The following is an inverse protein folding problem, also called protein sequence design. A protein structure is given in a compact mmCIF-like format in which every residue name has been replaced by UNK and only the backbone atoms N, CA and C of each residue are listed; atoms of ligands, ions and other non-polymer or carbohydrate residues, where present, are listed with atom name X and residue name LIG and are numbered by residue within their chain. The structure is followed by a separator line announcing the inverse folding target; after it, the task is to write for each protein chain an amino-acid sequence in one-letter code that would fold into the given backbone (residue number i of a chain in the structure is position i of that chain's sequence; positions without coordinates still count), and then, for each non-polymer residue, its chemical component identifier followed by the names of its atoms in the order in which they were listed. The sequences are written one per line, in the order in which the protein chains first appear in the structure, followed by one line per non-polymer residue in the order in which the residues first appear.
data_IF_172694288084
#
_entry.id   IF_172694288084
#
_cell.length_a   1.000
_cell.length_b   1.000
_cell.length_c   1.000
_cell.angle_alpha   90.00
_cell.angle_beta   90.00
_cell.angle_gamma   90.00
#
_symmetry.space_group_name_H-M   'P 1'
#
loop_
_entity.id
_entity.type
_entity.pdbx_description
1 polymer ?
#
# COMPACT_ATOMS: atom_id res chain seq x y z
N UNK A 1 8.73 7.34 -8.99
CA UNK A 1 9.50 6.83 -10.18
C UNK A 1 9.19 5.44 -9.71
N UNK A 2 9.35 4.04 -11.08
CA UNK A 2 8.94 3.12 -10.92
C UNK A 2 9.94 2.20 -10.37
N UNK A 3 10.16 1.13 -9.86
CA UNK A 3 10.83 0.27 -8.73
C UNK A 3 11.05 -0.65 -9.96
N UNK A 4 11.54 -0.39 -11.38
CA UNK A 4 12.11 -2.00 -12.07
C UNK A 4 13.32 -1.55 -12.50
N UNK A 5 14.27 -2.45 -11.98
CA UNK A 5 15.57 -2.39 -12.57
C UNK A 5 15.41 -3.00 -14.02
N UNK A 6 16.08 -1.80 -14.82
CA UNK A 6 16.27 -2.11 -16.41
C UNK A 6 17.75 -2.86 -16.75
N UNK A 7 17.89 -3.69 -17.78
CA UNK A 7 19.36 -4.43 -18.47
C UNK A 7 20.17 -3.14 -18.17
N UNK A 8 19.69 -1.86 -18.87
CA UNK A 8 21.00 -0.72 -18.98
C UNK A 8 20.89 0.29 -18.10
N UNK A 9 20.08 -0.15 -16.53
CA UNK A 9 20.78 1.13 -15.45
C UNK A 9 21.84 0.56 -15.07
N UNK A 10 22.77 1.45 -15.46
CA UNK A 10 24.37 1.21 -15.25
C UNK A 10 24.68 1.22 -13.92
N UNK A 11 24.50 1.59 -13.29
CA UNK A 11 24.11 1.59 -11.39
C UNK A 11 23.15 1.69 -10.54
N UNK A 12 22.94 0.56 -9.43
CA UNK A 12 21.56 1.32 -8.09
C UNK A 12 21.54 2.20 -8.23
N UNK A 13 20.17 3.04 -7.50
CA UNK A 13 19.94 3.69 -6.67
C UNK A 13 21.46 4.21 -5.61
N UNK A 14 22.23 5.35 -5.85
CA UNK A 14 23.44 5.81 -5.41
C UNK A 14 22.92 5.88 -3.97
N UNK A 15 21.59 5.42 -3.43
CA UNK A 15 21.26 5.88 -1.81
C UNK A 15 21.00 4.31 -1.40
N UNK A 16 20.54 3.52 -2.18
CA UNK A 16 20.38 1.94 -1.82
C UNK A 16 22.06 1.42 -1.69
N UNK A 17 22.74 1.79 -2.55
CA UNK A 17 24.38 1.31 -3.05
C UNK A 17 24.91 1.30 -0.93
N UNK A 18 24.48 2.74 -0.17
CA UNK A 18 25.12 3.18 1.01
C UNK A 18 24.49 2.22 2.35
N UNK A 19 23.60 1.18 1.63
CA UNK A 19 22.71 0.62 2.86
C UNK A 19 23.69 -0.83 3.09
N UNK A 20 23.79 -0.94 4.00
CA UNK A 20 25.00 -1.81 4.86
C UNK A 20 24.04 -2.90 5.47
N UNK A 21 22.67 -2.91 5.85
CA UNK A 21 21.56 -3.18 7.17
C UNK A 21 20.18 -3.40 6.24
N UNK A 22 19.86 -4.73 6.65
CA UNK A 22 18.61 -5.17 6.50
C UNK A 22 17.70 -4.26 6.59
N UNK A 23 17.66 -4.26 7.60
CA UNK A 23 15.91 -3.30 8.78
C UNK A 23 16.24 -1.88 7.39
N UNK A 24 17.24 -1.14 7.11
CA UNK A 24 17.32 -0.09 6.78
C UNK A 24 17.08 -0.28 4.83
N UNK A 25 17.95 -1.53 4.53
CA UNK A 25 17.18 -1.79 2.84
C UNK A 25 15.45 -1.68 2.93
N UNK A 26 14.93 -2.67 3.69
CA UNK A 26 13.36 -2.73 4.11
C UNK A 26 12.80 -1.47 4.50
N UNK A 27 13.13 -0.51 5.07
CA UNK A 27 12.14 0.82 5.46
C UNK A 27 12.50 1.90 4.14
N UNK A 28 14.06 1.80 3.30
CA UNK A 28 14.32 2.23 1.94
C UNK A 28 13.28 1.79 0.79
N UNK A 29 12.64 0.43 0.93
CA UNK A 29 12.18 -0.21 -0.02
C UNK A 29 10.67 0.48 0.51
N UNK A 30 10.02 -0.06 1.40
CA UNK A 30 8.92 0.55 1.75
C UNK A 30 8.86 2.11 1.70
N UNK A 31 9.68 3.05 2.03
CA UNK A 31 9.49 4.17 1.78
C UNK A 31 9.12 4.50 -0.15
N UNK A 32 9.96 3.48 -0.86
CA UNK A 32 9.89 3.85 -2.38
C UNK A 32 8.25 3.25 -2.83
N UNK A 33 7.52 2.64 -2.30
CA UNK A 33 6.60 1.52 -2.72
C UNK A 33 5.67 2.96 -2.05
N UNK A 34 5.64 3.80 -0.57
CA UNK A 34 4.30 4.03 0.17
C UNK A 34 4.33 6.10 -0.89
N UNK A 35 5.57 6.17 -1.55
CA UNK A 35 6.01 7.42 -2.72
C UNK A 35 4.77 6.92 -4.07
N UNK A 36 5.23 5.32 -3.98
CA UNK A 36 4.60 5.45 -5.43
C UNK A 36 3.19 5.25 -5.58
N UNK A 37 2.37 4.67 -4.44
CA UNK A 37 1.17 4.59 -4.48
C UNK A 37 0.58 5.41 -3.88
N UNK A 38 0.89 6.46 -3.51
CA UNK A 38 0.30 7.71 -2.43
C UNK A 38 0.63 7.67 -1.26
N UNK A 39 1.81 8.19 -0.57
CA UNK A 39 1.82 7.88 0.99
C UNK A 39 1.05 7.93 1.69
N UNK A 40 0.14 8.50 2.34
CA UNK A 40 -0.70 8.04 3.44
C UNK A 40 -1.67 7.17 3.14
N UNK A 41 -2.25 7.06 2.16
CA UNK A 41 -2.71 5.90 1.54
C UNK A 41 -2.27 4.20 1.57
N UNK A 42 -0.88 4.24 1.21
CA UNK A 42 -0.22 2.85 1.08
C UNK A 42 -0.06 2.75 3.11
N UNK A 43 0.36 3.95 3.90
CA UNK A 43 1.01 3.91 5.03
C UNK A 43 -0.31 3.16 5.79
N UNK A 44 -1.87 3.64 6.13
CA UNK A 44 -2.59 3.45 6.04
C UNK A 44 -2.95 2.09 6.33
N UNK A 45 -3.20 1.97 4.55
CA UNK A 45 -3.38 0.79 4.46
C UNK A 45 -2.47 -0.62 4.87
N UNK A 46 -1.29 -0.48 5.03
CA UNK A 46 -0.45 -1.27 5.76
C UNK A 46 -0.46 -1.91 7.47
N UNK A 47 -1.00 -0.50 8.01
CA UNK A 47 -1.05 -0.06 9.20
C UNK A 47 -2.48 -0.80 10.04
N UNK A 48 -3.55 -0.86 8.90
CA UNK A 48 -4.44 -1.36 9.19
C UNK A 48 -4.86 -2.72 9.26
N UNK A 49 -3.75 -3.19 7.93
CA UNK A 49 -3.39 -5.08 8.15
C UNK A 49 -2.88 -5.53 9.27
N UNK A 50 -2.05 -4.63 9.81
CA UNK A 50 -1.09 -4.89 10.77
C UNK A 50 -1.81 -5.24 12.10
N UNK A 51 -2.79 -3.96 12.34
CA UNK A 51 -3.67 -4.22 13.22
C UNK A 51 -4.84 -5.32 13.31
N UNK A 52 -5.40 -5.20 12.32
CA UNK A 52 -6.45 -6.30 12.65
C UNK A 52 -6.18 -7.80 12.40
N UNK A 53 -4.98 -8.13 12.42
CA UNK A 53 -4.62 -9.79 12.49
C UNK A 53 -4.88 -10.39 11.28
N UNK A 54 -5.31 -10.42 10.22
CA UNK A 54 -6.32 -10.59 8.87
C UNK A 54 -7.24 -9.28 8.62
N UNK A 55 -7.34 -8.99 7.46
CA UNK A 55 -8.32 -8.33 6.03
C UNK A 55 -9.08 -9.28 5.19
N UNK A 56 -10.58 -9.37 5.43
CA UNK A 56 -10.91 -8.87 3.89
C UNK A 56 -11.04 -7.58 3.02
N UNK A 57 -10.88 -7.77 1.78
CA UNK A 57 -10.47 -7.20 0.73
C UNK A 57 -11.21 -6.17 0.85
N UNK A 58 -12.56 -7.01 0.95
CA UNK A 58 -13.88 -5.35 1.48
C UNK A 58 -13.88 -4.48 2.66
N UNK A 59 -13.09 -5.39 3.83
CA UNK A 59 -13.13 -4.57 5.08
C UNK A 59 -12.14 -3.94 5.15
N UNK A 60 -11.05 -3.78 4.38
CA UNK A 60 -9.97 -2.82 4.17
C UNK A 60 -10.65 -1.90 3.57
N UNK A 61 -10.70 -1.94 2.30
CA UNK A 61 -11.82 -1.08 1.44
C UNK A 61 -12.69 0.01 2.44
N UNK A 62 -13.34 -0.28 2.95
CA UNK A 62 -13.83 0.12 4.45
C UNK A 62 -13.86 0.85 5.29
N UNK A 63 -12.68 0.11 5.69
CA UNK A 63 -11.39 0.76 6.77
C UNK A 63 -11.24 1.98 6.20
N UNK A 64 -10.35 1.82 5.03
CA UNK A 64 -9.79 3.41 4.10
C UNK A 64 -10.57 4.14 3.44
N UNK A 65 -11.70 3.79 2.99
CA UNK A 65 -13.10 4.96 2.66
C UNK A 65 -13.87 5.77 3.91
N UNK A 66 -13.32 4.98 4.75
CA UNK A 66 -13.89 5.87 6.52
C UNK A 66 -12.87 6.67 6.70
N UNK A 67 -11.80 6.16 6.12
CA UNK A 67 -10.64 6.95 7.00
C UNK A 67 -10.52 8.69 5.68
N UNK A 68 -10.47 9.89 6.95
CA UNK A 68 -11.05 11.29 6.41
C UNK A 68 -9.01 11.44 5.56
N UNK A 69 -7.99 11.21 6.11
CA UNK A 69 -6.84 12.14 5.73
C UNK A 69 -6.51 10.89 4.23
N UNK A 70 -7.00 9.08 4.17
CA UNK A 70 -6.79 8.73 2.80
C UNK A 70 -7.62 9.30 1.94
N UNK A 71 -8.48 10.05 2.42
CA UNK A 71 -9.86 10.53 1.07
C UNK A 71 -9.40 11.91 0.84
N UNK A 72 -8.97 12.35 2.00
CA UNK A 72 -8.59 13.90 1.39
C UNK A 72 -6.68 13.78 0.47
N UNK A 73 -5.86 12.54 0.98
CA UNK A 73 -4.92 12.69 -0.06
C UNK A 73 -5.13 11.71 -0.96
N UNK A 74 -6.32 11.31 -1.70
CA UNK A 74 -6.59 10.66 -2.53
C UNK A 74 -7.49 11.17 -3.70
N UNK A 75 -8.23 12.67 -3.00
CA UNK A 75 -9.14 13.32 -3.66
C UNK A 75 -8.57 14.78 -3.22
N UNK A 76 -7.33 15.23 -4.05
CA UNK A 76 -6.70 16.65 -3.47
C UNK A 76 -7.65 17.94 -3.84
N UNK A 77 -7.89 17.32 -5.25
CA UNK A 77 -8.97 18.50 -5.99
C UNK A 77 -10.23 18.60 -6.06
N UNK A 78 -11.07 17.48 -5.39
CA UNK A 78 -12.56 17.39 -5.61
C UNK A 78 -12.64 16.71 -4.50
N UNK A 79 -13.68 17.18 -3.04
CA UNK A 79 -13.95 16.50 -2.23
C UNK A 79 -15.36 16.24 -2.59
N UNK A 80 -15.89 14.85 -3.05
CA UNK A 80 -17.32 14.15 -3.17
C UNK A 80 -17.74 14.70 -2.15
N UNK A 81 -19.16 14.56 -2.01
CA UNK A 81 -20.21 14.76 -0.94
C UNK A 81 -19.98 13.50 -0.06
N UNK A 82 -19.46 13.78 0.95
CA UNK A 82 -19.03 13.14 2.25
C UNK A 82 -19.97 12.47 2.61
N UNK A 83 -21.08 11.97 2.38
CA UNK A 83 -22.05 11.17 2.85
C UNK A 83 -21.72 10.26 2.44
N UNK A 84 -21.49 9.64 1.39
CA UNK A 84 -21.33 8.04 0.72
C UNK A 84 -20.31 8.04 0.01
N UNK A 85 -18.69 8.12 0.13
CA UNK A 85 -17.65 7.77 -0.84
C UNK A 85 -17.06 6.77 -0.73
N UNK A 86 -17.06 5.66 -1.77
CA UNK A 86 -16.15 4.90 -1.20
C UNK A 86 -15.06 4.61 -2.22
N UNK A 87 -13.63 4.47 -2.02
CA UNK A 87 -12.31 4.30 -2.55
C UNK A 87 -12.61 3.43 -3.64
N UNK A 88 -12.12 4.02 -5.01
CA UNK A 88 -12.00 3.28 -5.94
C UNK A 88 -11.70 1.95 -5.77
N UNK A 89 -11.93 0.86 -6.09
CA UNK A 89 -10.96 -0.51 -5.32
C UNK A 89 -9.69 -0.83 -6.45
N UNK A 90 -9.97 -0.12 -7.70
CA UNK A 90 -8.53 -0.23 -8.47
C UNK A 90 -7.43 0.45 -7.40
N UNK A 91 -7.31 1.27 -6.35
CA UNK A 91 -6.13 1.95 -5.65
C UNK A 91 -5.84 1.36 -4.88
N UNK A 92 -6.60 -0.10 -4.20
CA UNK A 92 -5.77 -0.99 -3.29
C UNK A 92 -5.75 -2.44 -4.61
N UNK A 93 -6.43 -2.87 -5.58
CA UNK A 93 -5.53 -3.66 -6.08
C UNK A 93 -4.15 -3.13 -7.03
N UNK A 94 -3.52 -2.34 -7.03
CA UNK A 94 -2.49 -1.50 -7.49
C UNK A 94 -1.38 -2.35 -6.60
N UNK A 95 -1.81 -2.01 -4.76
CA UNK A 95 -0.81 -1.98 -3.90
C UNK A 95 -0.79 -3.47 -3.86
N UNK A 96 -1.98 -3.87 -3.87
CA UNK A 96 -1.82 -5.53 -3.99
C UNK A 96 -1.15 -6.04 -5.11
N UNK A 97 -0.74 -6.07 -6.12
CA UNK A 97 -0.24 -6.36 -6.75
C UNK A 97 1.47 -6.36 -6.77
N UNK A 98 1.83 -5.29 -6.30
CA UNK A 98 2.78 -4.44 -6.04
C UNK A 98 3.66 -5.31 -4.95
N UNK A 99 2.41 -5.57 -3.70
CA UNK A 99 2.83 -6.06 -2.48
C UNK A 99 2.92 -7.91 -2.70
N UNK A 100 2.06 -8.19 -3.79
CA UNK A 100 1.49 -9.88 -3.38
C UNK A 100 2.30 -11.13 -2.57
N UNK A 101 3.41 -10.67 -2.87
CA UNK A 101 4.33 -11.61 -2.53
C UNK A 101 4.91 -11.61 -0.75
N UNK A 102 4.50 -10.34 -0.36
CA UNK A 102 4.78 -9.96 1.30
C UNK A 102 3.78 -10.59 1.78
N UNK A 103 2.22 -10.45 0.63
CA UNK A 103 0.98 -11.20 1.76
C UNK A 103 0.86 -12.31 1.61
N UNK A 104 0.11 -13.03 2.27
CA UNK A 104 -0.24 -14.08 3.18
C UNK A 104 -1.94 -14.38 3.10
N UNK A 105 -2.37 -15.10 1.78
CA UNK A 105 -3.81 -15.49 2.08
C UNK A 105 -4.29 -16.56 2.24
N UNK A 106 -5.47 -16.18 3.42
CA UNK A 106 -6.30 -17.35 4.14
C UNK A 106 -7.45 -17.45 3.79
N UNK A 107 -7.92 -18.72 3.60
CA UNK A 107 -9.44 -18.51 3.75
C UNK A 107 -10.16 -18.62 5.19
N UNK A 108 -10.96 -17.83 5.24
CA UNK A 108 -11.62 -17.71 6.77
C UNK A 108 -13.36 -17.62 6.37
N UNK A 109 -13.81 -18.92 6.58
CA UNK A 109 -15.37 -19.17 6.53
C UNK A 109 -15.85 -18.67 5.04
N UNK A 110 -14.93 -18.98 4.14
CA UNK A 110 -15.44 -19.18 2.79
C UNK A 110 -14.92 -17.16 2.16
N UNK A 111 -14.40 -16.47 2.63
CA UNK A 111 -13.46 -15.08 2.93
C UNK A 111 -12.14 -15.29 2.63
N UNK A 112 -11.57 -14.90 1.28
CA UNK A 112 -10.08 -14.30 1.38
C UNK A 112 -9.89 -13.40 2.33
N UNK A 113 -9.02 -13.85 3.26
CA UNK A 113 -8.70 -12.77 4.34
C UNK A 113 -6.96 -12.47 4.37
N UNK A 114 -6.34 -11.29 4.11
CA UNK A 114 -4.97 -10.83 3.65
C UNK A 114 -4.40 -10.72 4.82
N UNK A 115 -3.01 -10.90 5.21
CA UNK A 115 -2.28 -11.07 6.16
C UNK A 115 -1.08 -10.34 5.91
N UNK A 116 -0.49 -9.24 6.93
CA UNK A 116 0.76 -8.89 6.12
C UNK A 116 1.81 -9.45 7.00
#
# INVERSE_FOLDING_TARGET
MTLKWRSFDEKPDVDFEKIYDIDTVIAYLYAQLSEKHGQVLFIRAMAYLQQADGLSETELEDMLSSDDDVLQSVFAHYLPPLEVFRLPSTLWIRIRNDMQKYFVERDEDNIPVIYL
#
